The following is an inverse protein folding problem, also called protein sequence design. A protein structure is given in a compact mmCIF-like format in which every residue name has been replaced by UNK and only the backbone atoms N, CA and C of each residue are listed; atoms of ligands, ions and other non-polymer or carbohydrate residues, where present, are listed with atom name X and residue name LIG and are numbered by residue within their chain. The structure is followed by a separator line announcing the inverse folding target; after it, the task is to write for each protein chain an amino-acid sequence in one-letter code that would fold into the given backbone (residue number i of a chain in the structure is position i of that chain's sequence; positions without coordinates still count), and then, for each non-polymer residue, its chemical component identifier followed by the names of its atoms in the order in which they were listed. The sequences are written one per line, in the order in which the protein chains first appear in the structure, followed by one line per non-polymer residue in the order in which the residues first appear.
data_IF_243534667603
#
_entry.id   IF_243534667603
#
_cell.length_a   1.000
_cell.length_b   1.000
_cell.length_c   1.000
_cell.angle_alpha   90.00
_cell.angle_beta   90.00
_cell.angle_gamma   90.00
#
_symmetry.space_group_name_H-M   'P 1'
#
loop_
_entity.id
_entity.type
_entity.pdbx_description
1 polymer ?
#
# COMPACT_ATOMS: atom_id res chain seq x y z
N UNK A 1 18.35 10.26 7.55
CA UNK A 1 18.56 9.42 7.27
C UNK A 1 17.67 8.26 7.58
N UNK A 2 16.95 8.55 8.81
CA UNK A 2 15.93 7.64 9.36
C UNK A 2 14.77 7.29 8.48
N UNK A 3 14.30 8.85 7.82
CA UNK A 3 13.36 8.79 6.74
C UNK A 3 13.88 7.84 5.73
N UNK A 4 14.78 7.99 5.05
CA UNK A 4 15.04 6.89 4.13
C UNK A 4 15.49 5.53 4.37
N UNK A 5 15.51 4.74 5.58
CA UNK A 5 15.35 3.31 6.19
C UNK A 5 14.18 3.09 5.94
N UNK A 6 13.00 4.22 6.60
CA UNK A 6 11.85 4.02 6.54
C UNK A 6 11.01 3.83 5.04
N UNK A 7 11.61 4.31 4.50
CA UNK A 7 11.13 4.09 2.90
C UNK A 7 12.08 2.76 2.73
N UNK A 8 12.97 2.36 2.40
CA UNK A 8 13.56 1.44 2.33
C UNK A 8 13.00 0.31 2.76
N UNK A 9 12.60 0.48 3.47
CA UNK A 9 12.31 -0.96 4.73
C UNK A 9 10.41 -1.03 4.34
N UNK A 10 9.75 -0.05 3.58
CA UNK A 10 8.65 -0.73 3.06
C UNK A 10 8.72 -1.17 1.55
N UNK A 11 9.51 -0.09 0.87
CA UNK A 11 9.42 -0.61 -0.65
C UNK A 11 10.62 -2.45 -0.77
N UNK A 12 11.45 -2.68 0.09
CA UNK A 12 11.87 -3.84 0.20
C UNK A 12 11.04 -4.75 0.75
N UNK A 13 9.95 -4.61 1.64
CA UNK A 13 8.87 -5.70 2.14
C UNK A 13 8.12 -5.72 1.17
N UNK A 14 7.47 -4.80 0.18
CA UNK A 14 6.73 -5.02 -1.06
C UNK A 14 7.29 -5.74 -1.85
N UNK A 15 8.57 -5.23 -2.26
CA UNK A 15 9.18 -6.10 -3.35
C UNK A 15 9.30 -7.41 -2.64
N UNK A 16 9.80 -7.57 -1.67
CA UNK A 16 10.26 -8.77 -1.25
C UNK A 16 9.08 -9.68 -1.11
N UNK A 17 7.92 -9.37 -0.90
CA UNK A 17 6.70 -10.14 -0.84
C UNK A 17 6.03 -10.81 -1.72
N UNK A 18 5.95 -9.40 -3.07
CA UNK A 18 5.74 -9.75 -3.93
C UNK A 18 6.92 -10.93 -4.98
N UNK A 19 8.43 -10.78 -4.93
CA UNK A 19 9.19 -11.83 -5.53
C UNK A 19 8.97 -12.78 -4.83
N UNK A 20 8.97 -12.91 -3.26
CA UNK A 20 8.62 -14.54 -2.90
C UNK A 20 7.19 -15.04 -3.47
N UNK A 21 6.28 -14.26 -3.29
CA UNK A 21 4.91 -14.68 -4.07
C UNK A 21 5.02 -15.12 -5.46
N UNK A 22 5.78 -14.78 -6.31
CA UNK A 22 5.82 -15.30 -7.90
C UNK A 22 7.05 -16.70 -7.63
N UNK A 23 8.38 -16.44 -6.58
CA UNK A 23 9.31 -17.63 -7.01
C UNK A 23 8.91 -18.76 -5.78
N UNK A 24 7.47 -18.65 -5.50
CA UNK A 24 6.91 -19.70 -4.37
C UNK A 24 5.86 -20.45 -5.35
N UNK A 25 5.82 -19.95 -6.76
CA UNK A 25 4.79 -20.90 -7.46
C UNK A 25 3.88 -21.63 -6.91
N UNK A 26 2.26 -20.89 -6.77
CA UNK A 26 1.50 -21.09 -6.15
C UNK A 26 1.18 -23.05 -6.10
N UNK A 27 1.26 -23.30 -5.10
CA UNK A 27 0.77 -24.85 -4.81
C UNK A 27 -0.32 -25.26 -6.02
N UNK A 28 0.08 -26.20 -6.69
CA UNK A 28 -1.12 -26.76 -7.78
C UNK A 28 -2.68 -26.86 -6.93
N UNK A 29 -3.57 -26.47 -7.71
CA UNK A 29 -5.00 -26.08 -7.50
C UNK A 29 -5.15 -24.72 -6.67
N UNK A 30 -4.38 -23.97 -6.32
CA UNK A 30 -4.42 -22.47 -5.81
C UNK A 30 -4.75 -21.71 -6.96
N UNK A 31 -4.67 -20.37 -6.34
CA UNK A 31 -4.82 -19.07 -7.38
C UNK A 31 -3.15 -18.48 -7.72
N UNK A 32 -3.73 -18.55 -9.13
CA UNK A 32 -1.84 -17.96 -9.68
C UNK A 32 -1.72 -16.77 -8.98
N UNK A 33 -0.62 -16.66 -9.24
CA UNK A 33 0.45 -15.06 -8.46
C UNK A 33 -0.17 -14.30 -9.00
N UNK A 34 -0.36 -14.08 -10.64
CA UNK A 34 -1.35 -13.47 -11.79
C UNK A 34 -2.57 -12.53 -11.48
N UNK A 35 -2.79 -13.88 -10.74
CA UNK A 35 -4.67 -12.60 -10.34
C UNK A 35 -4.23 -11.67 -9.54
N UNK A 36 -3.38 -11.90 -8.37
CA UNK A 36 -3.01 -11.33 -7.16
C UNK A 36 -2.35 -10.11 -7.55
N UNK A 37 -1.32 -9.99 -8.28
CA UNK A 37 -0.28 -9.13 -9.25
C UNK A 37 -1.21 -8.38 -9.92
N UNK A 38 -2.68 -8.55 -10.59
CA UNK A 38 -3.49 -7.95 -10.92
C UNK A 38 -4.08 -7.11 -10.49
N UNK A 39 -4.47 -7.49 -8.90
CA UNK A 39 -5.14 -6.76 -7.80
C UNK A 39 -4.92 -5.35 -7.56
N UNK A 40 -2.48 -5.79 -7.27
CA UNK A 40 -2.26 -4.98 -6.75
C UNK A 40 -1.93 -3.87 -7.81
N UNK A 41 -2.44 -3.83 -8.87
CA UNK A 41 -2.00 -2.99 -9.95
C UNK A 41 -3.57 -2.30 -10.04
N UNK A 42 -4.57 -2.91 -10.01
CA UNK A 42 -6.01 -1.90 -9.61
C UNK A 42 -5.72 -0.92 -8.44
N UNK A 43 -5.20 -1.79 -7.18
CA UNK A 43 -4.88 -0.77 -6.28
C UNK A 43 -3.93 0.34 -6.92
N UNK A 44 -2.82 -0.01 -7.55
CA UNK A 44 -1.92 1.32 -7.60
C UNK A 44 -2.76 2.47 -8.55
N UNK A 45 -3.61 1.69 -9.70
CA UNK A 45 -3.76 2.54 -10.38
C UNK A 45 -5.68 3.58 -10.00
N UNK A 46 -6.08 3.25 -8.54
CA UNK A 46 -7.05 3.56 -8.20
C UNK A 46 -6.85 4.04 -6.42
N UNK A 47 -5.80 4.71 -5.94
CA UNK A 47 -4.94 4.83 -4.93
C UNK A 47 -5.91 5.98 -4.06
N UNK A 48 -6.68 6.59 -4.54
CA UNK A 48 -7.92 7.86 -4.19
C UNK A 48 -9.47 7.25 -4.60
N UNK A 49 -9.26 5.74 -4.76
CA UNK A 49 -10.84 5.67 -4.11
C UNK A 49 -10.64 4.50 -3.35
N UNK A 50 -12.03 4.47 -2.93
CA UNK A 50 -12.70 3.52 -2.03
C UNK A 50 -12.54 2.01 -3.07
N UNK A 51 -11.59 1.26 -2.07
CA UNK A 51 -11.45 -0.08 -2.86
C UNK A 51 -12.10 -0.90 -1.68
N UNK A 52 -13.10 -1.89 -1.66
CA UNK A 52 -13.71 -2.60 -0.56
C UNK A 52 -13.22 -4.13 -0.97
N UNK A 53 -12.94 -4.66 0.02
CA UNK A 53 -12.29 -6.47 -0.25
C UNK A 53 -13.51 -6.95 -1.24
N UNK A 54 -14.20 -6.92 -0.87
CA UNK A 54 -15.35 -7.46 -2.15
C UNK A 54 -15.26 -7.07 -3.35
N UNK A 55 -15.08 -5.81 -3.34
CA UNK A 55 -14.92 -5.45 -5.06
C UNK A 55 -13.69 -6.12 -5.59
N UNK A 56 -12.27 -5.97 -4.47
CA UNK A 56 -11.58 -6.53 -5.28
C UNK A 56 -11.29 -8.19 -5.52
N UNK A 57 -11.96 -8.86 -4.43
CA UNK A 57 -12.25 -10.15 -4.44
C UNK A 57 -13.11 -10.79 -5.48
N UNK A 58 -13.77 -9.76 -6.11
CA UNK A 58 -14.87 -10.22 -7.38
C UNK A 58 -13.99 -10.07 -8.59
N UNK A 59 -12.95 -9.15 -8.63
CA UNK A 59 -12.53 -8.86 -9.82
C UNK A 59 -11.71 -9.77 -10.43
N UNK A 60 -11.36 -10.85 -9.50
CA UNK A 60 -10.64 -12.13 -9.94
C UNK A 60 -11.09 -13.38 -9.42
N UNK A 61 -12.81 -13.10 -9.13
CA UNK A 61 -13.40 -14.16 -9.05
C UNK A 61 -13.88 -15.22 -7.98
N UNK A 62 -12.92 -14.19 -6.83
CA UNK A 62 -13.18 -15.16 -5.55
C UNK A 62 -13.63 -14.17 -4.45
N UNK A 63 -14.05 -15.13 -3.04
CA UNK A 63 -14.79 -14.69 -2.01
C UNK A 63 -14.07 -14.08 -1.50
N UNK A 64 -14.85 -12.55 -0.51
CA UNK A 64 -13.55 -12.13 0.44
C UNK A 64 -12.66 -13.10 0.92
N UNK A 65 -12.83 -13.76 1.97
CA UNK A 65 -12.20 -14.70 2.74
C UNK A 65 -11.03 -15.55 1.74
N UNK A 66 -11.59 -15.96 0.58
CA UNK A 66 -10.74 -16.63 -0.22
C UNK A 66 -9.56 -15.80 -0.73
N UNK A 67 -10.07 -14.35 -1.05
CA UNK A 67 -8.90 -13.54 -1.21
C UNK A 67 -8.18 -12.73 -0.01
N UNK A 68 -8.21 -12.73 0.39
CA UNK A 68 -7.65 -12.57 2.25
C UNK A 68 -6.51 -13.35 2.07
N UNK A 69 -6.77 -15.04 1.63
CA UNK A 69 -5.62 -15.92 1.57
C UNK A 69 -4.65 -15.88 0.87
N UNK A 70 -5.67 -16.07 -0.35
CA UNK A 70 -4.45 -15.61 -1.57
C UNK A 70 -3.68 -14.87 -1.48
N UNK A 71 -4.38 -13.27 -1.25
CA UNK A 71 -3.34 -12.42 -1.52
C UNK A 71 -2.23 -12.61 -0.02
N UNK A 72 -2.53 -12.74 0.52
CA UNK A 72 -1.51 -13.00 1.95
C UNK A 72 -0.44 -14.16 1.55
N UNK A 73 -0.85 -15.20 0.65
CA UNK A 73 0.35 -16.13 0.37
C UNK A 73 0.90 -15.46 -0.51
N UNK A 74 0.61 -14.65 -1.62
CA UNK A 74 1.31 -14.16 -2.33
C UNK A 74 2.24 -13.09 -1.96
N UNK A 75 1.78 -12.07 -1.00
CA UNK A 75 2.34 -11.39 -0.99
C UNK A 75 3.17 -10.90 0.54
N UNK A 76 2.98 -11.88 1.28
CA UNK A 76 2.90 -11.74 2.82
C UNK A 76 2.16 -10.61 3.43
N UNK A 77 1.54 -9.97 3.27
CA UNK A 77 0.52 -9.08 3.67
C UNK A 77 -1.01 -8.85 3.28
N UNK A 78 -2.14 -8.64 4.76
CA UNK A 78 -3.55 -8.96 4.11
C UNK A 78 -3.51 -7.67 3.05
N UNK A 79 -5.06 -7.90 2.80
CA UNK A 79 -4.62 -6.83 0.96
C UNK A 79 -5.12 -5.05 1.62
N UNK A 80 -5.77 -4.98 3.14
CA UNK A 80 -6.06 -3.59 3.20
C UNK A 80 -4.12 -2.93 3.60
N UNK A 81 -3.63 -3.87 4.36
CA UNK A 81 -2.23 -3.37 5.03
C UNK A 81 -1.66 -3.29 3.68
N UNK A 82 -1.57 -4.16 2.91
CA UNK A 82 -0.81 -3.67 1.41
C UNK A 82 -1.28 -2.57 0.80
N UNK A 83 -2.20 -2.60 0.90
CA UNK A 83 -3.04 -1.04 0.11
C UNK A 83 -2.80 0.03 0.98
N UNK A 84 -2.68 0.14 2.14
CA UNK A 84 -2.45 1.24 3.05
C UNK A 84 -1.08 1.55 3.17
N UNK A 85 -0.09 0.68 2.76
CA UNK A 85 1.42 0.70 2.40
C UNK A 85 2.04 1.06 1.11
N UNK A 86 0.87 1.27 0.16
CA UNK A 86 1.09 1.98 -1.50
C UNK A 86 0.26 3.38 -1.18
N UNK A 87 -0.61 3.78 -0.20
CA UNK A 87 -0.86 4.90 -0.22
C UNK A 87 -0.09 5.80 0.82
N UNK A 88 0.66 5.40 1.46
CA UNK A 88 1.29 5.95 2.46
C UNK A 88 2.78 6.22 1.83
N UNK A 89 3.65 5.42 0.72
CA UNK A 89 4.72 5.44 -0.29
C UNK A 89 4.06 6.69 -1.64
N UNK A 90 2.90 6.84 -1.89
CA UNK A 90 2.46 7.68 -2.69
C UNK A 90 2.32 9.23 -1.59
N UNK A 91 1.73 8.96 -0.55
CA UNK A 91 2.18 10.33 0.17
C UNK A 91 3.16 11.22 0.86
N UNK A 92 4.52 10.00 0.90
CA UNK A 92 5.48 10.39 0.91
C UNK A 92 6.35 11.20 -0.16
N UNK A 93 6.12 10.22 -1.57
CA UNK A 93 6.08 11.26 -2.51
C UNK A 93 5.72 12.51 -2.52
N UNK A 94 3.92 13.06 -2.67
CA UNK A 94 3.51 13.86 -3.14
C UNK A 94 4.40 15.31 -2.05
N UNK A 95 4.40 14.26 -0.36
CA UNK A 95 5.00 15.47 0.43
C UNK A 95 6.58 16.04 -0.36
N UNK A 96 7.10 15.19 -0.44
CA UNK A 96 8.35 15.91 -0.82
C UNK A 96 8.46 16.56 -1.90
N UNK A 97 7.74 16.16 -3.16
CA UNK A 97 7.77 16.44 -4.70
C UNK A 97 7.44 17.84 -4.88
N UNK A 98 6.07 18.03 -4.09
CA UNK A 98 4.85 19.16 -4.11
C UNK A 98 4.79 19.91 -3.42
N UNK A 99 4.16 21.12 -3.12
CA UNK A 99 3.69 22.01 -2.24
C UNK A 99 2.00 21.82 -1.49
N UNK A 100 1.70 20.75 -2.32
CA UNK A 100 0.66 20.39 -2.21
C UNK A 100 0.04 20.63 -0.24
N UNK A 101 -1.54 21.11 0.34
CA UNK A 101 -1.52 20.97 1.38
C UNK A 101 -2.19 19.70 2.16
N UNK A 102 -1.49 19.44 3.30
CA UNK A 102 -1.50 18.13 4.11
C UNK A 102 -2.75 17.18 3.71
N UNK A 103 -4.04 18.44 3.54
CA UNK A 103 -5.67 17.55 3.15
C UNK A 103 -5.55 17.46 2.21
N UNK A 104 -4.62 18.32 1.33
CA UNK A 104 -4.83 17.23 -0.32
C UNK A 104 -4.18 16.51 -0.66
N UNK A 105 -3.01 15.99 -0.17
CA UNK A 105 -2.22 15.04 -0.10
C UNK A 105 -3.49 13.57 0.30
N UNK A 106 -3.52 13.83 1.44
CA UNK A 106 -4.89 12.87 2.35
C UNK A 106 -5.67 12.73 1.60
N UNK A 107 -6.01 13.24 0.54
CA UNK A 107 -7.43 13.05 -0.13
C UNK A 107 -6.87 12.48 -1.54
N UNK A 108 -5.78 12.52 -2.11
CA UNK A 108 -5.28 12.10 -3.20
C UNK A 108 -4.49 10.86 -3.02
N UNK A 109 -4.13 10.53 -1.90
CA UNK A 109 -4.19 9.25 -1.12
C UNK A 109 -4.85 7.96 -0.57
N UNK A 110 -6.01 8.65 -0.58
CA UNK A 110 -7.50 7.79 -0.21
C UNK A 110 -7.95 7.52 0.91
N UNK A 111 -7.55 8.54 1.73
CA UNK A 111 -7.49 9.03 3.74
C UNK A 111 -8.69 9.77 3.20
N UNK A 112 -9.87 9.72 3.81
CA UNK A 112 -10.83 10.10 3.80
C UNK A 112 -11.14 11.24 5.25
N UNK A 113 -9.99 10.88 6.28
CA UNK A 113 -10.07 11.77 6.79
C UNK A 113 -8.62 12.29 7.20
N UNK A 114 -8.32 13.70 7.56
CA UNK A 114 -6.73 13.86 7.66
C UNK A 114 -6.64 13.30 8.82
N UNK A 115 -7.11 13.27 10.07
CA UNK A 115 -6.62 12.58 11.45
C UNK A 115 -6.31 11.43 10.90
N UNK A 116 -7.17 10.43 10.27
CA UNK A 116 -6.81 9.04 10.11
C UNK A 116 -4.89 8.92 9.34
N UNK A 117 -5.04 10.28 8.38
CA UNK A 117 -3.86 10.02 7.90
C UNK A 117 -2.65 10.08 8.00
N UNK A 118 -2.49 10.83 9.09
CA UNK A 118 -1.43 11.85 10.42
C UNK A 118 -1.23 10.41 11.25
N UNK A 119 -2.18 9.85 11.21
CA UNK A 119 -1.83 8.86 12.44
C UNK A 119 -1.40 7.42 11.88
N UNK A 120 -1.77 7.03 10.46
CA UNK A 120 -1.06 5.98 10.00
C UNK A 120 0.68 6.59 9.08
N UNK A 121 0.31 7.82 8.56
CA UNK A 121 2.05 7.66 8.46
C UNK A 121 2.53 8.00 9.64
N UNK A 122 2.27 8.39 10.42
CA UNK A 122 3.54 8.32 11.73
C UNK A 122 3.41 7.08 12.36
N UNK A 123 2.50 6.35 12.19
CA UNK A 123 2.96 5.06 12.59
C UNK A 123 3.80 4.20 11.83
N UNK A 124 3.54 4.18 10.17
CA UNK A 124 4.77 3.88 9.17
C UNK A 124 5.64 4.13 9.17
N UNK A 125 5.94 5.50 8.88
CA UNK A 125 7.66 6.44 8.90
C UNK A 125 8.07 6.54 10.02
N UNK A 126 7.43 6.29 11.07
CA UNK A 126 8.28 6.92 12.73
C UNK A 126 8.14 8.16 12.97
N UNK A 127 7.35 9.29 11.67
CA UNK A 127 8.25 10.58 11.92
C UNK A 127 6.31 11.42 11.06
N UNK A 128 6.00 12.56 11.91
CA UNK A 128 5.18 13.02 11.58
C UNK A 128 4.84 13.59 10.23
N UNK A 129 3.58 14.08 9.85
CA UNK A 129 3.28 14.89 8.27
C UNK A 129 4.20 15.55 8.15
N UNK A 130 4.36 16.56 9.02
CA UNK A 130 5.26 18.14 9.08
C UNK A 130 6.45 17.96 9.55
N UNK A 131 6.96 17.13 10.29
CA UNK A 131 8.19 16.55 10.37
C UNK A 131 8.91 16.00 8.91
N UNK A 132 8.51 15.09 8.46
CA UNK A 132 8.58 14.50 7.28
C UNK A 132 9.17 15.72 5.88
N UNK A 133 7.96 16.28 5.76
CA UNK A 133 7.98 17.50 4.90
C UNK A 133 9.32 18.29 5.06
N UNK A 134 9.41 18.90 6.40
CA UNK A 134 10.58 19.36 6.71
C UNK A 134 11.91 19.19 6.40
N UNK A 135 12.12 17.53 6.47
CA UNK A 135 13.23 16.47 6.75
C UNK A 135 13.74 17.04 5.38
N UNK A 136 12.61 16.51 4.20
CA UNK A 136 12.85 16.02 3.33
C UNK A 136 13.12 17.96 1.74
N UNK A 137 12.75 18.73 2.69
CA UNK A 137 12.84 19.90 2.25
C UNK A 137 14.04 20.66 2.49
N UNK A 138 14.84 20.89 3.53
CA UNK A 138 15.85 21.16 3.87
C UNK A 138 16.79 21.40 2.99
#
# INVERSE_FOLDING_TARGET
MTESLGRALVLHLLRAHSNLGEARSVPAGRYPASRVHRVVEEMRGSLDQDLPLSRLAASIGLSPSQFVRAFRDATGLPPHRYLRGLRIERARALLEQTDLPVIEVALRCGFGQPGHFATVFREVNGLSLRAWRQLNRA
#
